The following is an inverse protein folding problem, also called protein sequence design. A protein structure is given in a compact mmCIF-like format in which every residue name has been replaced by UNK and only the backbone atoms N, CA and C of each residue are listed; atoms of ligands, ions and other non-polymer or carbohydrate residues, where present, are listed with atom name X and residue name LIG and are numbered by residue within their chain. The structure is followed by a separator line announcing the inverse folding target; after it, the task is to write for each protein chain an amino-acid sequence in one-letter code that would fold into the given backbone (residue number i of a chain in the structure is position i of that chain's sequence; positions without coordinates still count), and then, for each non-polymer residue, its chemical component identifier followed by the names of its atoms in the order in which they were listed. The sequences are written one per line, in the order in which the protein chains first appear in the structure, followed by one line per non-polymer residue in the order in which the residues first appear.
data_IF_699181243258
#
_entry.id   IF_699181243258
#
_cell.length_a   1.000
_cell.length_b   1.000
_cell.length_c   1.000
_cell.angle_alpha   90.00
_cell.angle_beta   90.00
_cell.angle_gamma   90.00
#
_symmetry.space_group_name_H-M   'P 1'
#
loop_
_entity.id
_entity.type
_entity.pdbx_description
1 polymer ?
#
# COMPACT_ATOMS: atom_id res chain seq x y z
N UNK A 1 -23.82 -80.84 45.89
CA UNK A 1 -22.60 -80.70 45.93
C UNK A 1 -22.20 -81.17 44.60
N UNK A 2 -22.16 -81.12 43.31
CA UNK A 2 -21.57 -79.73 43.05
C UNK A 2 -21.25 -79.46 41.48
N UNK A 3 -21.09 -78.24 40.92
CA UNK A 3 -20.71 -78.16 39.79
C UNK A 3 -20.73 -78.48 38.91
N UNK A 4 -20.72 -78.56 37.54
CA UNK A 4 -20.97 -77.26 36.09
C UNK A 4 -19.19 -77.25 35.57
N UNK A 5 -19.86 -77.67 33.80
CA UNK A 5 -18.82 -77.14 33.15
C UNK A 5 -19.77 -77.27 31.83
N UNK A 6 -19.99 -75.79 31.06
CA UNK A 6 -20.17 -75.71 29.84
C UNK A 6 -19.30 -74.74 28.99
N UNK A 7 -19.02 -75.92 28.10
CA UNK A 7 -18.16 -75.07 26.83
C UNK A 7 -18.54 -73.70 26.39
N UNK A 8 -18.11 -72.75 26.21
CA UNK A 8 -17.92 -71.67 25.44
C UNK A 8 -17.72 -71.24 24.55
N UNK A 9 -18.15 -71.36 23.40
CA UNK A 9 -16.72 -71.41 21.65
C UNK A 9 -17.64 -70.28 21.59
N UNK A 10 -15.51 -69.12 22.04
CA UNK A 10 -15.83 -67.59 21.93
C UNK A 10 -15.16 -67.53 20.47
N UNK A 11 -16.21 -67.01 19.50
CA UNK A 11 -15.74 -66.53 18.75
C UNK A 11 -14.77 -65.17 18.40
N UNK A 12 -13.82 -64.83 18.33
CA UNK A 12 -13.16 -63.66 18.05
C UNK A 12 -13.49 -63.41 16.88
N UNK A 13 -14.27 -62.40 16.95
CA UNK A 13 -14.47 -61.04 15.70
C UNK A 13 -13.35 -60.30 16.02
N UNK A 14 -12.33 -60.23 14.74
CA UNK A 14 -11.15 -59.82 14.74
C UNK A 14 -11.78 -58.33 13.90
N UNK A 15 -11.87 -57.23 14.56
CA UNK A 15 -12.82 -55.86 13.58
C UNK A 15 -11.15 -55.03 12.82
N UNK A 16 -11.26 -55.43 11.83
CA UNK A 16 -10.19 -54.36 11.16
C UNK A 16 -9.82 -53.29 11.78
N UNK A 17 -9.07 -52.87 12.29
CA UNK A 17 -8.44 -51.40 12.88
C UNK A 17 -8.18 -51.08 11.24
N UNK A 18 -9.36 -49.49 11.29
CA UNK A 18 -9.00 -49.27 9.75
C UNK A 18 -8.11 -47.91 10.66
N UNK A 19 -7.28 -48.00 10.13
CA UNK A 19 -6.18 -47.05 10.18
C UNK A 19 -6.66 -45.48 9.57
N UNK A 20 -6.84 -44.47 10.30
CA UNK A 20 -7.44 -43.27 10.20
C UNK A 20 -6.40 -42.92 9.16
N UNK A 21 -6.93 -42.91 7.57
CA UNK A 21 -6.05 -42.22 6.49
C UNK A 21 -5.39 -40.79 6.79
N UNK A 22 -4.66 -40.81 6.75
CA UNK A 22 -3.75 -39.46 7.06
C UNK A 22 -3.84 -38.48 6.25
N UNK A 23 -5.15 -37.61 6.44
CA UNK A 23 -5.18 -36.65 5.13
C UNK A 23 -4.32 -35.84 4.72
N UNK A 24 -3.81 -36.07 3.50
CA UNK A 24 -2.68 -35.71 3.28
C UNK A 24 -2.37 -34.29 3.46
N UNK A 25 -1.49 -33.30 3.71
CA UNK A 25 -1.83 -32.17 3.94
C UNK A 25 -1.87 -31.51 2.51
N UNK A 26 -2.71 -30.24 2.54
CA UNK A 26 -3.10 -30.11 1.33
C UNK A 26 -1.82 -29.20 0.61
N UNK A 27 -1.83 -29.62 -0.83
CA UNK A 27 -0.24 -28.85 -1.64
C UNK A 27 -0.42 -27.32 -1.40
N UNK A 28 1.01 -26.76 -1.19
CA UNK A 28 1.37 -25.57 -0.76
C UNK A 28 0.79 -24.62 -1.59
N UNK A 29 0.28 -23.62 -1.48
CA UNK A 29 0.32 -22.39 -2.21
C UNK A 29 1.18 -21.34 -2.42
N UNK A 30 1.77 -20.87 -3.61
CA UNK A 30 2.93 -19.52 -3.38
C UNK A 30 1.53 -18.14 -3.32
N UNK A 31 2.53 -17.35 -2.51
CA UNK A 31 2.32 -16.43 -3.11
C UNK A 31 3.30 -15.23 -3.28
N UNK A 32 2.79 -14.81 -4.32
CA UNK A 32 3.90 -13.67 -5.44
C UNK A 32 3.23 -12.03 -4.49
N UNK A 33 5.14 -11.75 -4.57
CA UNK A 33 5.33 -10.43 -4.31
C UNK A 33 5.70 -10.02 -5.58
N UNK A 34 5.26 -8.62 -5.82
CA UNK A 34 5.59 -7.63 -7.06
C UNK A 34 6.42 -6.61 -5.68
N UNK A 35 7.40 -6.06 -6.24
CA UNK A 35 8.08 -4.94 -5.77
C UNK A 35 9.19 -4.22 -6.23
N UNK A 36 9.35 -2.61 -6.11
CA UNK A 36 10.28 -1.90 -6.48
C UNK A 36 11.98 -2.37 -5.25
N UNK A 37 12.39 -3.78 -5.76
CA UNK A 37 13.68 -4.26 -4.92
C UNK A 37 15.05 -3.54 -5.25
N UNK A 38 14.72 -3.02 -6.32
CA UNK A 38 15.70 -1.83 -7.00
C UNK A 38 15.53 -0.51 -7.50
N UNK A 39 16.42 0.45 -7.85
CA UNK A 39 15.75 1.61 -8.41
C UNK A 39 15.57 2.91 -7.25
N UNK A 40 14.77 3.73 -7.45
CA UNK A 40 15.06 4.91 -6.02
C UNK A 40 14.50 4.30 -5.12
N UNK A 41 13.00 3.40 -5.02
CA UNK A 41 12.28 3.29 -4.38
C UNK A 41 13.01 2.07 -3.68
N UNK A 42 13.77 1.24 -4.05
CA UNK A 42 14.28 0.32 -3.36
C UNK A 42 14.01 -0.41 -2.24
N UNK A 43 14.53 1.46 -0.88
CA UNK A 43 14.32 0.93 0.43
C UNK A 43 13.07 0.36 1.15
N UNK A 44 11.40 1.19 0.08
CA UNK A 44 9.85 0.66 0.20
C UNK A 44 9.99 -1.19 -0.40
N UNK A 45 10.54 -1.38 -1.39
CA UNK A 45 10.41 -2.99 -2.01
C UNK A 45 10.97 -3.44 -0.66
N UNK A 46 12.20 -3.00 0.03
CA UNK A 46 12.80 -4.25 1.19
C UNK A 46 11.68 -4.18 2.49
N UNK A 47 10.79 -3.25 2.74
CA UNK A 47 9.91 -2.69 3.81
C UNK A 47 8.90 -4.00 3.58
N UNK A 48 8.71 -3.96 2.18
CA UNK A 48 7.23 -4.96 1.69
C UNK A 48 8.05 -6.04 1.65
N UNK A 49 9.03 -6.47 1.25
CA UNK A 49 9.49 -7.68 1.21
C UNK A 49 9.55 -8.82 2.68
N UNK A 50 10.48 -7.60 3.62
CA UNK A 50 10.40 -7.93 5.27
C UNK A 50 8.83 -7.94 5.81
N UNK A 51 7.96 -7.00 5.73
CA UNK A 51 6.61 -7.50 5.90
C UNK A 51 5.73 -9.34 5.47
N UNK A 52 5.59 -9.34 4.12
CA UNK A 52 5.67 -10.42 3.39
C UNK A 52 6.37 -11.54 3.82
N UNK A 53 7.42 -11.81 3.91
CA UNK A 53 8.46 -12.77 4.99
C UNK A 53 7.65 -12.78 6.55
N UNK A 54 7.72 -12.13 7.12
CA UNK A 54 7.09 -12.28 8.28
C UNK A 54 6.00 -12.64 8.46
N UNK A 55 4.51 -11.70 7.80
CA UNK A 55 3.45 -12.71 7.59
C UNK A 55 3.24 -14.23 7.60
N UNK A 56 4.06 -14.29 6.32
CA UNK A 56 3.83 -15.58 5.63
C UNK A 56 4.46 -16.69 6.54
N UNK A 57 5.49 -16.19 7.45
CA UNK A 57 6.12 -17.04 8.46
C UNK A 57 5.69 -17.32 9.71
N UNK A 58 4.82 -16.57 10.35
CA UNK A 58 3.78 -16.12 11.19
C UNK A 58 2.38 -17.63 11.09
N UNK A 59 2.02 -17.13 9.51
CA UNK A 59 0.76 -17.78 9.49
C UNK A 59 1.27 -19.27 9.29
N UNK A 60 2.32 -19.41 9.12
CA UNK A 60 2.89 -20.71 8.39
C UNK A 60 2.96 -21.90 9.57
N UNK A 61 3.37 -20.87 10.75
CA UNK A 61 3.90 -21.76 12.40
C UNK A 61 2.18 -21.99 13.26
N UNK A 62 1.75 -21.01 12.67
CA UNK A 62 0.16 -21.14 12.88
C UNK A 62 -0.89 -22.33 12.10
N UNK A 63 -0.26 -23.43 11.33
CA UNK A 63 -0.86 -24.17 10.94
C UNK A 63 -0.85 -23.94 8.97
N UNK A 64 -0.78 -22.73 8.69
CA UNK A 64 -1.18 -22.49 7.41
C UNK A 64 -2.32 -22.01 7.13
N UNK A 65 -2.31 -21.05 5.77
CA UNK A 65 -3.76 -20.83 5.20
C UNK A 65 -4.66 -21.95 4.89
N UNK A 66 -5.48 -21.89 6.21
CA UNK A 66 -7.07 -23.23 5.56
C UNK A 66 -6.10 -25.04 5.17
N UNK A 67 -4.59 -24.80 6.13
CA UNK A 67 -4.80 -26.13 6.61
C UNK A 67 -3.43 -26.38 5.30
N UNK A 68 -3.07 -25.08 4.18
CA UNK A 68 -1.85 -24.85 3.26
C UNK A 68 -0.55 -24.12 3.71
N UNK A 69 0.36 -24.41 3.46
CA UNK A 69 1.65 -23.76 3.55
C UNK A 69 2.03 -22.75 2.84
N UNK A 70 2.13 -21.83 3.31
CA UNK A 70 2.54 -20.76 2.20
C UNK A 70 4.12 -20.39 1.55
N UNK A 71 4.48 -20.27 0.52
CA UNK A 71 5.44 -20.01 -0.40
C UNK A 71 5.50 -18.49 -0.72
N UNK A 72 6.51 -17.83 -0.40
CA UNK A 72 7.13 -16.34 -0.88
C UNK A 72 7.46 -16.49 -2.69
N UNK A 73 6.54 -16.24 -3.19
CA UNK A 73 7.97 -15.72 -4.67
C UNK A 73 7.68 -14.36 -4.88
N UNK A 74 9.05 -14.15 -4.92
CA UNK A 74 9.56 -12.38 -5.31
C UNK A 74 9.91 -11.95 -6.76
N UNK A 75 9.56 -10.96 -7.23
CA UNK A 75 9.42 -10.77 -7.89
C UNK A 75 10.05 -9.20 -8.26
N UNK A 76 11.00 -8.45 -8.61
CA UNK A 76 11.46 -7.23 -8.91
C UNK A 76 10.55 -6.44 -9.76
N UNK A 77 10.20 -5.68 -9.40
CA UNK A 77 9.29 -4.76 -10.96
C UNK A 77 9.81 -2.93 -10.70
N UNK A 78 11.26 -3.11 -9.85
CA UNK A 78 11.78 -1.51 -10.25
C UNK A 78 10.99 -0.21 -9.50
N UNK A 79 9.61 -0.33 -9.53
CA UNK A 79 8.76 0.61 -9.48
C UNK A 79 8.56 1.14 -10.97
N UNK A 80 9.03 0.41 -12.17
CA UNK A 80 8.82 0.72 -13.63
C UNK A 80 7.92 -0.17 -14.03
N UNK A 81 6.99 0.05 -15.19
CA UNK A 81 5.97 -0.35 -15.66
C UNK A 81 6.34 -1.30 -16.64
N UNK A 82 7.47 -1.58 -17.21
CA UNK A 82 7.67 -2.48 -18.30
C UNK A 82 8.26 -3.43 -17.38
N UNK A 83 8.88 -3.36 -16.01
CA UNK A 83 10.03 -4.47 -15.54
C UNK A 83 8.58 -4.84 -14.95
N UNK A 84 7.37 -4.06 -14.23
CA UNK A 84 6.20 -4.64 -13.53
C UNK A 84 5.45 -5.76 -14.61
N UNK A 85 5.44 -5.57 -15.79
CA UNK A 85 4.83 -6.67 -16.48
C UNK A 85 6.07 -7.53 -17.05
N UNK A 86 6.99 -7.48 -16.33
CA UNK A 86 7.46 -8.93 -17.01
C UNK A 86 7.50 -9.40 -15.39
N UNK A 87 7.41 -8.84 -14.26
CA UNK A 87 7.61 -9.63 -13.01
C UNK A 87 5.95 -10.27 -13.19
N UNK A 88 5.07 -9.81 -13.64
CA UNK A 88 3.42 -10.01 -13.56
C UNK A 88 3.58 -11.54 -14.24
N UNK A 89 4.23 -11.08 -15.54
CA UNK A 89 4.29 -12.57 -16.11
C UNK A 89 5.23 -14.01 -15.70
N UNK A 90 6.30 -13.82 -14.84
CA UNK A 90 7.35 -14.59 -13.93
C UNK A 90 6.60 -15.01 -13.05
N UNK A 91 5.76 -14.38 -12.27
CA UNK A 91 4.84 -14.84 -11.15
C UNK A 91 3.60 -16.10 -11.62
N UNK A 92 3.03 -15.19 -12.78
CA UNK A 92 2.31 -16.15 -13.39
C UNK A 92 2.49 -16.98 -13.88
N UNK A 93 4.07 -17.20 -14.87
CA UNK A 93 4.91 -18.63 -15.38
C UNK A 93 5.09 -19.68 -13.86
N UNK A 94 5.37 -19.43 -12.92
CA UNK A 94 5.37 -19.92 -11.24
C UNK A 94 4.05 -20.42 -10.73
N UNK A 95 3.33 -20.00 -11.28
CA UNK A 95 2.05 -21.06 -10.87
C UNK A 95 1.56 -19.78 -9.82
N UNK A 96 1.99 -18.42 -9.53
CA UNK A 96 1.48 -18.09 -8.67
C UNK A 96 -0.08 -17.29 -9.03
N UNK A 97 -1.38 -17.34 -8.05
CA UNK A 97 -1.98 -16.80 -8.50
C UNK A 97 -2.59 -16.35 -7.44
N UNK A 98 -2.18 -15.73 -6.07
CA UNK A 98 -2.35 -14.57 -5.25
C UNK A 98 -1.08 -14.02 -5.02
N UNK A 99 -1.26 -12.59 -5.23
CA UNK A 99 -0.22 -11.57 -5.37
C UNK A 99 -0.26 -10.66 -4.09
N UNK A 100 0.37 -10.33 -3.48
CA UNK A 100 0.81 -8.97 -2.81
C UNK A 100 1.67 -7.50 -3.68
N UNK A 101 1.21 -6.75 -3.84
CA UNK A 101 2.18 -5.71 -4.61
C UNK A 101 1.41 -5.71 -6.14
N UNK A 102 1.73 -4.86 -7.29
CA UNK A 102 2.70 -3.71 -7.15
C UNK A 102 2.40 -2.77 -5.80
N UNK A 103 3.44 -1.85 -5.96
CA UNK A 103 3.33 -0.84 -4.97
C UNK A 103 2.89 0.51 -5.80
N UNK A 104 2.99 0.62 -6.71
CA UNK A 104 3.54 2.05 -7.16
C UNK A 104 2.18 1.80 -8.18
N UNK A 105 0.79 2.77 -8.49
CA UNK A 105 -0.10 3.04 -9.01
C UNK A 105 0.27 2.68 -10.73
N UNK A 106 0.81 3.55 -11.26
CA UNK A 106 1.40 2.71 -12.57
C UNK A 106 2.05 1.65 -12.76
N UNK A 107 2.51 1.14 -11.41
CA UNK A 107 2.78 -0.37 -12.28
C UNK A 107 2.05 -1.00 -12.09
N UNK A 108 1.11 -0.79 -10.88
CA UNK A 108 -0.10 -1.64 -11.12
C UNK A 108 -1.27 -1.44 -12.18
N UNK A 109 -1.18 -0.67 -12.99
CA UNK A 109 -1.96 -0.15 -14.23
C UNK A 109 -1.75 -0.76 -15.73
N UNK A 110 -0.09 -1.48 -15.41
CA UNK A 110 0.48 -2.38 -16.21
C UNK A 110 0.10 -3.47 -15.96
N UNK A 111 0.44 -4.20 -14.70
CA UNK A 111 0.25 -5.41 -14.28
C UNK A 111 -1.13 -5.74 -13.74
N UNK A 112 -1.60 -5.34 -13.19
CA UNK A 112 -3.03 -5.84 -12.89
C UNK A 112 -3.98 -6.64 -13.74
N UNK A 113 -4.26 -5.95 -15.38
CA UNK A 113 -4.56 -6.91 -16.24
C UNK A 113 -4.03 -8.03 -16.93
N UNK A 114 -2.87 -7.84 -16.85
CA UNK A 114 -1.80 -9.51 -17.12
C UNK A 114 -2.01 -9.96 -15.75
N UNK A 115 -2.12 -10.11 -14.64
CA UNK A 115 -2.67 -11.02 -13.61
C UNK A 115 -3.96 -11.34 -13.62
N UNK A 116 -5.22 -10.05 -14.24
CA UNK A 116 -6.17 -10.77 -14.58
C UNK A 116 -6.41 -12.10 -15.62
N UNK A 117 -5.81 -11.32 -16.51
CA UNK A 117 -6.09 -12.48 -17.36
C UNK A 117 -5.23 -14.03 -17.14
N UNK A 118 -4.28 -14.24 -16.45
CA UNK A 118 -3.55 -15.11 -15.62
C UNK A 118 -4.79 -16.10 -14.23
N UNK A 119 -5.69 -15.28 -14.09
CA UNK A 119 -6.34 -16.06 -13.21
C UNK A 119 -5.99 -15.62 -11.87
N UNK A 120 -5.10 -14.58 -11.19
CA UNK A 120 -4.24 -14.00 -10.50
C UNK A 120 -5.29 -12.85 -9.75
N UNK A 121 -5.79 -12.89 -8.38
CA UNK A 121 -5.94 -11.82 -7.44
C UNK A 121 -4.88 -11.28 -7.13
N UNK A 122 -5.10 -9.98 -6.49
CA UNK A 122 -4.06 -8.73 -6.56
C UNK A 122 -4.64 -7.93 -5.29
N UNK A 123 -3.95 -7.88 -4.31
CA UNK A 123 -3.31 -6.70 -3.20
C UNK A 123 -2.57 -6.28 -3.43
N UNK A 124 -2.88 -4.95 -3.63
CA UNK A 124 -2.16 -3.54 -3.75
C UNK A 124 -1.90 -3.26 -2.42
N UNK A 125 -0.53 -2.68 -1.65
CA UNK A 125 -0.49 -2.58 -0.23
C UNK A 125 -0.27 -0.96 -0.10
N UNK A 126 -0.08 -0.36 -1.63
CA UNK A 126 0.16 1.48 -1.12
C UNK A 126 -0.40 1.96 -2.51
N UNK A 127 -1.20 1.20 -3.78
CA UNK A 127 -0.85 1.72 -4.93
C UNK A 127 -2.79 2.69 -4.85
N UNK A 128 -2.65 3.99 -4.23
CA UNK A 128 -3.66 4.99 -4.10
C UNK A 128 -4.09 6.38 -5.72
N UNK A 129 -4.49 5.09 -6.20
CA UNK A 129 -4.53 5.79 -7.47
C UNK A 129 -6.20 5.21 -7.99
N UNK A 130 -6.94 6.22 -7.60
CA UNK A 130 -8.66 5.70 -7.95
C UNK A 130 -9.01 4.83 -8.90
N UNK A 131 -8.72 5.68 -9.95
CA UNK A 131 -9.03 4.78 -11.46
C UNK A 131 -8.02 3.47 -11.88
N UNK A 132 -7.50 3.12 -10.88
CA UNK A 132 -7.05 1.67 -11.38
C UNK A 132 -8.70 0.71 -11.06
N UNK A 133 -9.60 1.05 -9.45
CA UNK A 133 -10.26 0.08 -9.00
C UNK A 133 -11.89 0.39 -9.96
N UNK A 134 -11.80 1.30 -10.51
CA UNK A 134 -12.68 1.99 -11.68
C UNK A 134 -12.48 1.48 -12.69
N UNK A 135 -11.67 0.66 -13.10
CA UNK A 135 -11.63 0.40 -14.51
C UNK A 135 -12.82 -1.54 -14.18
N UNK A 136 -13.22 -2.18 -13.83
CA UNK A 136 -14.10 -3.39 -13.43
C UNK A 136 -13.27 -4.19 -13.62
N UNK A 137 -11.67 -4.38 -13.01
CA UNK A 137 -11.12 -6.06 -12.89
C UNK A 137 -11.36 -6.29 -11.66
N UNK A 138 -12.12 -7.93 -12.32
CA UNK A 138 -11.95 -8.36 -10.77
C UNK A 138 -11.18 -8.32 -9.94
N UNK A 139 -10.51 -8.79 -10.29
CA UNK A 139 -8.95 -8.93 -9.56
C UNK A 139 -8.30 -8.33 -8.54
N UNK A 140 -8.52 -7.17 -8.75
CA UNK A 140 -7.68 -5.75 -7.75
C UNK A 140 -8.43 -5.39 -6.68
N UNK A 141 -7.69 -5.44 -5.48
CA UNK A 141 -8.08 -4.97 -4.09
C UNK A 141 -6.92 -4.00 -4.01
N UNK A 142 -6.94 -2.79 -3.12
CA UNK A 142 -6.41 -1.58 -2.71
C UNK A 142 -6.20 -1.49 -1.25
N UNK A 143 -5.26 -1.79 -0.44
CA UNK A 143 -5.65 -1.36 1.26
C UNK A 143 -4.76 -0.39 1.63
N UNK A 144 -4.48 0.87 0.63
CA UNK A 144 -4.09 2.24 0.78
C UNK A 144 -5.88 3.00 0.33
N UNK A 145 -5.92 4.07 1.15
CA UNK A 145 -7.54 4.37 1.04
C UNK A 145 -7.11 5.18 -0.31
N UNK A 146 -7.94 6.11 -1.06
CA UNK A 146 -7.67 6.50 -1.99
C UNK A 146 -7.10 7.82 -2.18
N UNK A 147 -6.09 8.14 -3.22
CA UNK A 147 -6.00 9.60 -3.49
C UNK A 147 -6.99 10.81 -3.20
N UNK A 148 -8.08 10.22 -3.40
CA UNK A 148 -9.30 11.05 -3.65
C UNK A 148 -9.85 11.37 -2.13
N UNK A 149 -9.59 10.74 -0.90
CA UNK A 149 -10.00 11.37 0.55
C UNK A 149 -8.76 12.23 0.80
N UNK A 150 -7.33 12.13 0.88
CA UNK A 150 -6.35 12.88 0.79
C UNK A 150 -6.64 14.67 -0.09
N UNK A 151 -7.15 14.14 -1.39
CA UNK A 151 -6.97 15.39 -2.14
C UNK A 151 -8.52 16.12 -1.68
N UNK A 152 -9.21 15.31 -1.10
CA UNK A 152 -10.69 16.19 -0.65
C UNK A 152 -10.42 16.96 0.62
N UNK A 153 -9.22 16.04 1.69
CA UNK A 153 -8.86 16.56 2.53
C UNK A 153 -7.88 18.00 2.33
N UNK A 154 -6.75 17.84 1.36
CA UNK A 154 -5.94 18.66 1.19
C UNK A 154 -6.53 19.86 0.48
N UNK A 155 -7.72 19.78 -0.32
CA UNK A 155 -8.26 20.69 -1.65
C UNK A 155 -9.42 21.19 -0.39
N UNK A 156 -9.73 20.71 0.15
CA UNK A 156 -10.90 21.66 1.85
C UNK A 156 -9.93 22.44 2.52
N UNK A 157 -8.79 22.23 3.07
CA UNK A 157 -8.17 23.08 3.67
C UNK A 157 -7.63 24.11 2.91
N UNK A 158 -6.82 24.08 1.45
CA UNK A 158 -6.46 24.90 0.63
C UNK A 158 -7.74 25.74 0.51
N UNK A 159 -9.02 25.71 0.25
CA UNK A 159 -9.84 26.22 -0.01
C UNK A 159 -10.61 27.18 1.03
N UNK A 160 -10.11 27.06 2.50
CA UNK A 160 -10.27 27.94 3.90
C UNK A 160 -9.01 28.76 3.43
N UNK A 161 -8.01 28.85 2.77
CA UNK A 161 -6.81 29.54 3.61
C UNK A 161 -7.32 30.94 1.93
N UNK A 162 -6.73 32.29 2.51
CA UNK A 162 -6.39 33.97 2.00
C UNK A 162 -5.70 33.43 0.93
N UNK A 163 -6.16 34.10 -0.38
CA UNK A 163 -4.75 34.35 -1.49
C UNK A 163 -4.99 32.94 -2.99
N UNK A 164 -4.70 33.52 -3.86
CA UNK A 164 -4.45 32.32 -4.83
C UNK A 164 -3.67 30.81 -4.20
N UNK A 165 -4.07 29.87 -4.56
CA UNK A 165 -3.70 28.46 -4.69
C UNK A 165 -2.88 28.08 -6.06
N UNK A 166 -2.30 27.23 -6.01
CA UNK A 166 -1.66 26.40 -7.05
C UNK A 166 -1.43 25.23 -6.90
N UNK A 167 -1.60 24.25 -7.75
CA UNK A 167 -1.45 22.96 -7.94
C UNK A 167 -0.59 22.71 -8.58
N UNK A 168 0.79 21.49 -8.18
CA UNK A 168 2.03 20.84 -9.21
C UNK A 168 2.22 19.87 -8.72
N UNK A 169 2.26 18.86 -9.72
CA UNK A 169 2.52 18.06 -9.91
C UNK A 169 3.99 16.80 -10.45
N UNK A 170 4.44 15.88 -10.22
CA UNK A 170 5.77 15.20 -10.56
C UNK A 170 5.46 14.60 -11.86
N UNK A 171 4.48 14.54 -12.53
CA UNK A 171 3.76 13.81 -13.49
C UNK A 171 3.68 12.40 -13.72
N UNK A 172 3.80 11.47 -12.42
CA UNK A 172 3.44 10.51 -12.07
C UNK A 172 1.80 10.55 -11.65
N UNK A 173 1.33 8.69 -12.14
CA UNK A 173 0.06 8.38 -11.72
C UNK A 173 -0.52 8.82 -10.74
N UNK A 174 0.54 8.76 -9.36
CA UNK A 174 -0.25 8.88 -8.09
C UNK A 174 0.12 10.32 -8.03
N UNK A 175 1.01 11.00 -7.90
CA UNK A 175 1.17 12.65 -8.00
C UNK A 175 0.24 13.85 -9.03
N UNK A 176 -0.18 13.08 -10.14
CA UNK A 176 -1.48 13.49 -10.91
C UNK A 176 -2.47 13.30 -10.40
N UNK A 177 -2.86 11.71 -9.94
CA UNK A 177 -4.32 11.68 -8.93
C UNK A 177 -4.49 12.29 -7.81
N UNK A 178 -3.64 12.82 -7.10
CA UNK A 178 -3.91 13.48 -5.95
C UNK A 178 -3.93 15.39 -6.19
N UNK A 179 -3.29 15.72 -7.59
CA UNK A 179 -3.12 16.82 -7.69
C UNK A 179 -4.80 17.36 -8.66
N UNK A 180 -5.25 16.26 -9.34
CA UNK A 180 -6.71 16.17 -9.90
C UNK A 180 -7.61 16.07 -8.79
N UNK A 181 -7.46 15.21 -7.71
CA UNK A 181 -8.62 15.34 -6.48
C UNK A 181 -8.54 16.87 -6.07
N UNK A 182 -7.65 17.37 -5.68
CA UNK A 182 -7.35 18.60 -4.79
C UNK A 182 -8.40 19.89 -6.05
N UNK A 183 -7.44 19.69 -7.36
CA UNK A 183 -8.17 20.35 -8.23
C UNK A 183 -9.34 20.52 -8.12
N UNK A 184 -10.24 19.23 -8.02
CA UNK A 184 -11.80 18.74 -7.96
C UNK A 184 -12.45 19.76 -7.11
N UNK A 185 -11.77 19.75 -5.96
CA UNK A 185 -11.93 19.80 -4.48
C UNK A 185 -12.37 21.59 -4.56
N UNK A 186 -11.12 22.09 -5.06
CA UNK A 186 -11.16 23.38 -5.34
C UNK A 186 -12.47 24.05 -5.57
N UNK A 187 -11.93 23.44 -7.11
CA UNK A 187 -13.36 23.90 -8.21
C UNK A 187 -15.01 23.81 -7.40
N UNK A 188 -14.89 22.70 -7.35
CA UNK A 188 -16.57 22.30 -6.18
C UNK A 188 -16.66 22.96 -5.50
N UNK A 189 -15.72 24.18 -3.90
CA UNK A 189 -16.04 25.28 -3.16
C UNK A 189 -16.33 26.42 -3.39
N UNK A 190 -15.79 26.79 -5.32
CA UNK A 190 -16.13 27.76 -5.79
C UNK A 190 -14.39 28.49 -5.76
N UNK A 191 -13.85 28.01 -5.18
CA UNK A 191 -11.60 28.28 -5.18
C UNK A 191 -11.00 27.56 -6.02
N UNK A 192 -11.65 27.58 -7.69
CA UNK A 192 -10.07 27.44 -8.59
C UNK A 192 -8.82 27.46 -8.36
N UNK A 193 -8.43 26.54 -8.52
CA UNK A 193 -6.22 27.11 -8.16
C UNK A 193 -5.91 28.12 -9.52
N UNK A 194 -5.31 28.73 -9.26
CA UNK A 194 -5.03 30.08 -9.47
C UNK A 194 -4.15 29.50 -11.06
N UNK A 195 -2.90 28.33 -10.82
CA UNK A 195 -1.93 27.51 -11.88
C UNK A 195 -1.92 25.82 -11.29
N UNK A 196 -1.59 25.53 -12.39
CA UNK A 196 -1.75 23.57 -12.91
C UNK A 196 -0.05 23.42 -13.56
N UNK A 197 0.17 22.99 -12.44
CA UNK A 197 1.61 23.15 -13.20
C UNK A 197 2.09 21.39 -13.29
N UNK A 198 3.27 21.51 -13.34
CA UNK A 198 4.62 19.92 -12.87
C UNK A 198 5.93 20.56 -12.89
N UNK A 199 6.62 19.53 -12.33
CA UNK A 199 7.75 19.26 -11.96
C UNK A 199 8.11 17.60 -11.84
N UNK A 200 8.53 17.44 -12.94
CA UNK A 200 8.96 16.08 -13.53
C UNK A 200 9.23 15.11 -12.23
N UNK A 201 9.38 14.01 -12.33
CA UNK A 201 10.44 13.32 -11.64
C UNK A 201 11.95 12.90 -12.11
N UNK A 202 12.50 13.50 -11.08
CA UNK A 202 14.15 13.71 -11.78
C UNK A 202 14.45 15.29 -11.77
N UNK A 203 13.87 16.25 -11.78
CA UNK A 203 13.70 17.13 -12.00
C UNK A 203 14.90 17.89 -10.54
N UNK A 204 15.98 18.66 -10.84
CA UNK A 204 17.20 19.05 -9.93
C UNK A 204 16.56 20.44 -9.66
N UNK A 205 16.04 21.27 -10.59
CA UNK A 205 15.74 22.94 -10.20
C UNK A 205 14.03 23.18 -10.57
N UNK A 206 13.95 24.44 -9.89
CA UNK A 206 12.54 25.03 -10.53
C UNK A 206 12.12 26.18 -10.28
N UNK A 207 13.43 26.93 -10.37
CA UNK A 207 13.37 28.13 -11.09
C UNK A 207 12.22 28.64 -11.85
N UNK A 208 11.87 28.49 -13.28
CA UNK A 208 10.93 28.94 -14.00
C UNK A 208 9.72 28.29 -13.08
N UNK A 209 9.42 27.77 -12.78
CA UNK A 209 8.19 27.28 -12.17
C UNK A 209 7.77 28.08 -11.01
N UNK A 210 9.03 28.29 -9.82
CA UNK A 210 8.86 29.38 -9.19
C UNK A 210 8.83 30.60 -9.77
N UNK A 211 9.61 31.35 -10.83
CA UNK A 211 9.02 32.77 -10.99
C UNK A 211 7.42 32.79 -11.75
N UNK A 212 6.86 31.70 -12.10
CA UNK A 212 5.23 31.77 -12.47
C UNK A 212 4.72 32.15 -11.30
N UNK A 213 4.62 30.64 -9.64
CA UNK A 213 4.21 31.36 -8.37
C UNK A 213 4.23 32.69 -8.12
N UNK A 214 5.33 32.78 -8.67
CA UNK A 214 5.50 34.29 -7.63
C UNK A 214 4.89 35.62 -8.49
N UNK A 215 4.95 35.29 -9.75
CA UNK A 215 4.06 36.45 -10.77
C UNK A 215 2.70 36.44 -10.31
N UNK A 216 2.11 35.31 -10.06
CA UNK A 216 0.84 35.05 -9.93
C UNK A 216 0.58 34.81 -7.99
N UNK A 217 1.11 35.89 -7.44
CA UNK A 217 0.97 36.00 -6.19
C UNK A 217 0.71 34.72 -5.41
N UNK A 218 1.27 33.92 -5.19
CA UNK A 218 0.35 32.22 -4.72
C UNK A 218 0.70 32.05 -3.23
N UNK A 219 0.02 31.76 -2.40
CA UNK A 219 -0.09 31.89 -0.87
C UNK A 219 0.02 30.40 -0.38
N UNK A 220 -0.38 29.17 -1.43
CA UNK A 220 -0.64 28.20 -0.78
C UNK A 220 -0.34 27.41 -2.22
N UNK A 221 0.95 25.91 -2.30
CA UNK A 221 0.81 25.12 -3.41
C UNK A 221 0.74 23.75 -2.73
N UNK A 222 0.07 23.46 -3.22
CA UNK A 222 -0.67 21.83 -3.38
C UNK A 222 0.54 21.21 -4.23
N UNK A 223 1.37 20.06 -3.71
CA UNK A 223 2.74 19.58 -4.79
C UNK A 223 1.93 18.20 -4.27
N UNK A 224 1.51 16.97 -5.57
CA UNK A 224 1.41 15.94 -6.03
C UNK A 224 2.20 15.50 -6.17
N UNK A 225 2.90 14.52 -5.34
CA UNK A 225 4.46 13.55 -5.60
C UNK A 225 4.97 13.39 -4.63
N UNK A 226 6.70 13.06 -4.45
CA UNK A 226 7.47 12.37 -3.60
C UNK A 226 8.35 13.37 -3.59
N UNK A 227 8.81 12.91 -1.71
CA UNK A 227 9.78 14.31 -1.24
C UNK A 227 10.99 14.75 -1.89
N UNK A 228 11.88 13.96 -3.05
CA UNK A 228 12.75 14.97 -3.62
C UNK A 228 12.64 15.90 -4.65
N UNK A 229 11.34 16.00 -5.72
CA UNK A 229 11.07 17.13 -6.41
C UNK A 229 9.94 17.86 -4.96
N UNK A 230 9.95 17.44 -4.70
CA UNK A 230 9.01 18.45 -3.26
C UNK A 230 10.09 19.48 -2.13
N UNK A 231 11.35 18.66 -1.69
CA UNK A 231 11.98 19.63 -1.44
C UNK A 231 13.09 20.61 -2.08
N UNK A 232 12.98 20.53 -3.80
CA UNK A 232 13.38 21.16 -5.16
C UNK A 232 12.89 22.18 -5.21
N UNK A 233 11.32 22.11 -5.09
CA UNK A 233 10.18 23.29 -4.70
C UNK A 233 10.64 24.26 -3.75
N UNK A 234 10.40 23.22 -2.20
CA UNK A 234 10.31 23.80 -1.10
C UNK A 234 11.88 24.88 -1.19
N UNK A 235 12.61 24.39 -1.44
CA UNK A 235 13.90 24.99 -1.20
C UNK A 235 14.07 26.20 -2.45
N UNK A 236 13.47 26.06 -3.78
CA UNK A 236 13.57 27.49 -4.51
C UNK A 236 12.65 28.39 -4.48
N UNK A 237 11.39 27.70 -3.74
CA UNK A 237 10.33 28.57 -3.26
C UNK A 237 10.72 29.66 -2.20
N UNK A 238 11.77 28.99 -1.07
CA UNK A 238 12.41 30.14 -0.57
C UNK A 238 13.94 30.64 -0.65
N UNK A 239 14.20 30.17 -1.41
CA UNK A 239 15.38 31.15 -1.73
C UNK A 239 14.97 32.53 -2.84
N UNK A 240 13.63 32.26 -3.66
CA UNK A 240 13.17 33.10 -4.00
C UNK A 240 12.31 34.44 -3.01
N UNK A 241 12.28 34.44 -2.04
CA UNK A 241 11.52 34.93 -0.94
C UNK A 241 10.35 34.40 -1.15
N UNK A 242 9.11 33.65 -1.61
CA UNK A 242 7.83 33.38 -1.32
C UNK A 242 7.64 33.32 0.13
N UNK A 243 6.67 33.48 0.31
CA UNK A 243 5.70 33.62 1.69
C UNK A 243 4.29 32.65 1.16
N UNK A 244 5.19 31.82 0.64
CA UNK A 244 3.96 30.42 0.33
C UNK A 244 4.12 29.20 0.66
N UNK A 245 2.63 28.85 1.66
CA UNK A 245 2.25 27.45 2.08
C UNK A 245 3.01 26.08 1.10
N UNK A 246 3.89 25.38 1.39
CA UNK A 246 3.48 24.25 0.51
C UNK A 246 2.87 22.93 0.84
N UNK A 247 1.66 22.28 0.15
CA UNK A 247 1.17 21.59 1.19
C UNK A 247 1.30 20.06 -0.27
N UNK A 248 1.30 19.10 0.82
CA UNK A 248 1.44 17.72 -0.12
C UNK A 248 0.70 16.66 0.65
N UNK A 249 0.76 15.20 0.39
CA UNK A 249 0.65 13.95 0.58
C UNK A 249 1.31 13.37 1.73
N UNK A 250 1.10 12.36 2.32
CA UNK A 250 2.04 11.51 2.56
C UNK A 250 3.45 10.95 1.94
N UNK A 251 3.21 10.68 0.16
CA UNK A 251 4.22 10.82 -0.40
C UNK A 251 5.86 11.59 0.18
N UNK A 252 5.72 12.41 0.80
CA UNK A 252 6.46 13.60 0.93
C UNK A 252 7.44 12.69 2.30
N UNK A 253 7.04 11.59 3.21
CA UNK A 253 7.28 10.77 4.26
C UNK A 253 8.63 10.35 4.10
N UNK A 254 9.34 10.37 3.10
CA UNK A 254 10.59 9.94 2.88
C UNK A 254 11.99 11.25 3.82
N UNK A 255 12.96 10.18 3.27
CA UNK A 255 14.54 11.12 3.74
C UNK A 255 15.23 12.21 2.71
N UNK A 256 14.18 12.19 1.95
CA UNK A 256 15.03 13.48 0.63
C UNK A 256 14.36 14.60 0.89
N UNK A 257 12.32 14.75 1.50
CA UNK A 257 12.25 15.72 1.99
C UNK A 257 12.66 16.12 3.17
N UNK A 258 12.95 14.85 4.52
CA UNK A 258 13.35 15.11 5.48
C UNK A 258 14.81 16.37 5.23
N UNK A 259 15.83 15.76 4.38
CA UNK A 259 17.26 16.62 4.14
C UNK A 259 16.74 17.69 3.07
N UNK A 260 15.38 18.11 3.48
CA UNK A 260 15.66 19.70 2.76
C UNK A 260 15.65 21.02 4.11
N UNK A 261 15.39 20.34 5.37
CA UNK A 261 16.29 20.81 6.65
C UNK A 261 14.97 22.17 6.57
N UNK A 262 15.86 23.36 6.97
CA UNK A 262 14.97 24.94 6.50
C UNK A 262 14.10 25.20 5.56
N UNK A 263 14.45 24.72 4.47
CA UNK A 263 12.79 24.86 3.72
C UNK A 263 11.64 24.40 3.80
N UNK A 264 12.35 22.70 4.36
CA UNK A 264 10.86 22.00 4.47
C UNK A 264 9.52 22.60 5.71
N UNK A 265 10.22 23.60 6.74
CA UNK A 265 9.53 24.16 8.04
C UNK A 265 8.26 24.98 7.39
N UNK A 266 7.05 24.53 7.98
CA UNK A 266 5.51 24.81 7.99
C UNK A 266 5.31 24.82 6.30
N UNK A 267 5.74 23.06 5.76
CA UNK A 267 4.80 22.26 4.55
C UNK A 267 4.07 21.50 5.74
N UNK A 268 2.60 21.64 5.20
CA UNK A 268 1.60 20.63 5.49
C UNK A 268 1.50 19.77 4.67
N UNK A 269 0.74 18.50 5.18
CA UNK A 269 1.00 17.14 5.05
C UNK A 269 -0.62 16.55 5.61
N UNK A 270 -0.94 16.26 4.22
CA UNK A 270 -2.45 14.55 4.64
C UNK A 270 -1.51 13.71 4.89
N UNK A 271 -1.81 13.02 5.92
CA UNK A 271 -1.80 11.61 6.74
C UNK A 271 -2.62 10.73 6.86
N UNK A 272 -2.53 9.22 6.47
CA UNK A 272 -3.21 8.53 7.03
C UNK A 272 -2.58 8.00 8.29
N UNK A 273 -4.01 7.13 8.58
CA UNK A 273 -3.20 6.95 10.05
C UNK A 273 -2.13 5.83 10.26
N UNK A 274 -0.92 5.52 10.78
CA UNK A 274 0.40 4.64 10.58
C UNK A 274 -0.64 2.68 10.56
N UNK A 275 0.08 2.42 9.67
CA UNK A 275 -0.09 1.28 9.95
C UNK A 275 0.98 0.39 10.07
N UNK A 276 1.45 0.59 11.22
CA UNK A 276 2.98 -0.48 11.67
C UNK A 276 2.16 -1.75 11.76
N UNK A 277 3.40 -2.34 11.15
CA UNK A 277 3.39 -4.12 11.09
C UNK A 277 3.82 -4.12 12.62
N UNK A 278 2.78 -5.63 12.99
CA UNK A 278 3.20 -6.36 14.56
C UNK A 278 4.68 -6.42 15.07
N UNK A 279 4.69 -6.15 16.02
CA UNK A 279 6.29 -6.85 16.53
C UNK A 279 6.35 -8.44 16.11
N UNK A 280 7.44 -8.81 15.22
CA UNK A 280 7.63 -9.88 14.94
C UNK A 280 7.97 -10.81 16.04
N UNK A 281 7.42 -12.45 15.74
CA UNK A 281 7.62 -12.99 16.43
C UNK A 281 9.02 -13.83 16.27
N UNK A 282 10.36 -13.53 16.87
CA UNK A 282 11.62 -13.90 16.66
C UNK A 282 12.68 -12.52 16.26
N UNK A 283 13.49 -12.85 15.71
CA UNK A 283 14.59 -12.00 15.58
C UNK A 283 14.08 -10.75 14.08
N UNK A 284 13.71 -9.69 14.10
CA UNK A 284 13.24 -8.91 13.40
C UNK A 284 14.90 -8.31 12.88
N UNK A 285 14.18 -8.07 11.43
CA UNK A 285 15.22 -7.36 10.56
C UNK A 285 15.51 -6.24 11.14
N UNK A 286 16.62 -5.53 11.08
CA UNK A 286 16.10 -3.98 11.40
C UNK A 286 15.74 -3.23 10.14
N UNK A 287 15.13 -2.32 10.31
CA UNK A 287 14.06 -2.13 9.14
C UNK A 287 14.43 -0.11 9.24
N UNK A 288 14.87 0.66 8.14
CA UNK A 288 14.71 2.02 7.86
C UNK A 288 13.25 2.70 7.99
N UNK A 289 13.15 4.17 8.15
CA UNK A 289 12.39 4.53 8.41
C UNK A 289 11.22 4.33 7.09
N UNK A 290 11.85 4.39 5.99
CA UNK A 290 10.76 3.98 4.84
C UNK A 290 10.38 2.31 4.71
N UNK A 291 11.00 1.73 4.95
CA UNK A 291 10.71 0.29 4.96
C UNK A 291 9.89 0.11 6.20
N UNK A 292 10.26 0.48 7.01
CA UNK A 292 9.12 0.35 8.39
C UNK A 292 7.40 0.93 7.64
N UNK A 293 7.54 1.78 7.12
CA UNK A 293 6.14 2.63 6.46
C UNK A 293 5.40 1.68 5.86
N UNK A 294 6.18 0.65 5.29
CA UNK A 294 4.70 0.32 3.86
C UNK A 294 5.19 -1.68 4.56
N UNK A 295 5.73 -1.79 5.27
CA UNK A 295 6.14 -3.63 6.07
C UNK A 295 4.64 -3.74 6.61
N UNK A 296 4.25 -2.48 7.45
CA UNK A 296 2.81 -3.25 7.73
C UNK A 296 1.60 -3.26 6.72
N UNK A 297 1.75 -2.76 5.12
CA UNK A 297 0.69 -2.61 4.64
C UNK A 297 0.63 -4.40 3.63
N UNK A 298 2.39 -4.36 3.43
CA UNK A 298 2.67 -5.87 2.96
C UNK A 298 2.41 -7.02 3.79
N UNK A 299 2.67 -6.81 5.46
CA UNK A 299 2.25 -8.11 6.45
C UNK A 299 0.63 -8.49 6.16
N UNK A 300 -0.30 -7.03 6.14
CA UNK A 300 -1.65 -6.74 6.49
C UNK A 300 -2.44 -7.68 4.68
N UNK A 301 -1.82 -7.25 3.35
CA UNK A 301 -2.19 -7.96 2.05
C UNK A 301 -1.99 -9.11 2.48
N UNK A 302 -0.69 -9.91 2.94
CA UNK A 302 -0.49 -11.37 2.93
C UNK A 302 -2.17 -11.86 3.83
N UNK A 303 -1.69 -11.60 4.84
CA UNK A 303 -3.11 -12.03 6.09
C UNK A 303 -4.44 -12.09 5.09
N UNK A 304 -4.80 -10.45 4.22
CA UNK A 304 -6.18 -10.94 3.72
C UNK A 304 -5.89 -11.94 2.37
N UNK A 305 -4.80 -12.00 1.73
CA UNK A 305 -5.01 -13.35 0.36
C UNK A 305 -4.93 -14.59 1.21
N UNK A 306 -4.23 -14.59 2.50
CA UNK A 306 -4.56 -16.09 3.33
C UNK A 306 -5.82 -16.09 3.99
N UNK A 307 -6.38 -15.44 4.58
CA UNK A 307 -7.84 -15.54 4.38
C UNK A 307 -8.88 -15.44 3.55
N UNK A 308 -8.96 -15.19 2.59
CA UNK A 308 -9.49 -15.18 1.34
C UNK A 308 -9.12 -16.77 0.62
N UNK A 309 -7.90 -16.66 0.98
CA UNK A 309 -7.61 -18.27 0.71
C UNK A 309 -8.23 -19.75 1.89
N UNK A 310 -8.43 -19.07 2.33
CA UNK A 310 -8.96 -20.48 3.69
C UNK A 310 -10.87 -20.23 3.50
N UNK A 311 -11.15 -19.49 3.16
CA UNK A 311 -12.75 -18.87 2.82
C UNK A 311 -13.03 -19.69 2.03
N UNK A 312 -12.39 -19.27 0.82
CA UNK A 312 -12.52 -19.67 -0.83
C UNK A 312 -11.98 -21.55 -0.49
N UNK A 313 -11.48 -21.88 0.27
CA UNK A 313 -11.01 -23.06 0.35
C UNK A 313 -10.19 -24.21 -1.45
N UNK A 314 -9.68 -22.78 -1.62
CA UNK A 314 -9.39 -23.04 -3.36
C UNK A 314 -8.28 -22.01 -3.40
N UNK A 315 -7.15 -21.85 -3.95
CA UNK A 315 -5.85 -21.30 -4.59
C UNK A 315 -6.15 -20.79 -5.51
N UNK A 316 -7.63 -21.07 -6.22
CA UNK A 316 -8.07 -20.34 -7.33
C UNK A 316 -8.42 -18.64 -7.33
N UNK A 317 -7.70 -17.96 -7.86
CA UNK A 317 -7.59 -16.41 -7.85
C UNK A 317 -8.64 -15.98 -7.77
N UNK A 318 -9.99 -16.44 -8.66
CA UNK A 318 -11.49 -15.78 -8.90
C UNK A 318 -12.23 -16.29 -7.06
N UNK A 319 -12.17 -17.29 -6.63
CA UNK A 319 -12.97 -17.63 -5.68
C UNK A 319 -12.25 -16.95 -4.51
N UNK A 320 -11.13 -16.44 -4.42
CA UNK A 320 -10.08 -15.93 -2.98
C UNK A 320 -10.70 -14.42 -3.61
N UNK A 321 -10.96 -13.96 -4.65
CA UNK A 321 -11.51 -12.29 -5.26
C UNK A 321 -13.00 -12.18 -4.44
N UNK A 322 -13.77 -13.08 -4.85
CA UNK A 322 -15.29 -13.16 -4.40
C UNK A 322 -15.31 -13.54 -2.89
N UNK A 323 -14.38 -14.62 -2.54
CA UNK A 323 -14.01 -14.45 -0.56
C UNK A 323 -13.78 -13.46 0.14
N UNK A 324 -13.19 -12.58 -0.53
CA UNK A 324 -12.49 -11.55 -0.44
C UNK A 324 -13.66 -9.78 -0.23
N UNK A 325 -14.45 -10.04 -1.22
CA UNK A 325 -15.47 -9.02 -1.57
C UNK A 325 -16.81 -9.57 -0.54
N UNK A 326 -17.01 -10.60 -0.19
CA UNK A 326 -18.23 -11.81 0.57
C UNK A 326 -18.26 -10.84 2.20
N UNK A 327 -17.36 -10.77 2.55
CA UNK A 327 -17.18 -10.57 3.99
C UNK A 327 -16.08 -9.92 5.13
N UNK A 328 -16.01 -8.93 5.19
CA UNK A 328 -14.99 -8.16 6.29
C UNK A 328 -13.68 -8.95 6.68
N UNK A 329 -12.66 -8.40 6.12
CA UNK A 329 -10.84 -9.45 6.51
C UNK A 329 -10.47 -8.83 7.97
N UNK A 330 -10.24 -9.51 8.97
CA UNK A 330 -9.90 -9.35 10.50
C UNK A 330 -8.33 -9.02 10.05
N UNK A 331 -7.70 -8.24 10.18
CA UNK A 331 -5.52 -8.62 10.07
C UNK A 331 -5.73 -7.83 11.37
N UNK A 332 -4.38 -8.39 11.75
CA UNK A 332 -3.51 -7.71 12.96
C UNK A 332 -3.53 -6.40 12.76
N UNK A 333 -3.46 -5.70 11.65
CA UNK A 333 -3.90 -3.96 11.95
C UNK A 333 -5.16 -3.62 11.62
N UNK A 334 -6.16 -4.14 12.21
CA UNK A 334 -7.61 -3.65 12.06
C UNK A 334 -8.28 -5.15 10.89
N UNK A 335 -9.88 -4.53 10.99
CA UNK A 335 -10.44 -4.93 9.93
C UNK A 335 -10.72 -4.17 8.66
N UNK A 336 -10.34 -4.99 7.24
CA UNK A 336 -10.64 -4.45 6.28
C UNK A 336 -11.92 -4.68 5.67
N UNK A 337 -12.91 -3.91 5.09
CA UNK A 337 -13.93 -4.51 4.59
C UNK A 337 -13.70 -3.40 2.93
N UNK A 338 -13.88 -4.40 2.01
CA UNK A 338 -13.90 -4.20 0.37
C UNK A 338 -15.22 -3.70 0.23
N UNK A 339 -15.26 -2.56 -0.88
CA UNK A 339 -16.60 -2.48 -1.85
C UNK A 339 -16.34 -3.32 -2.75
N UNK A 340 -17.58 -3.87 -3.90
CA UNK A 340 -17.72 -3.51 -4.84
C UNK A 340 -16.75 -3.76 -6.12
N UNK A 341 -15.84 -2.63 -5.99
CA UNK A 341 -14.40 -2.51 -6.95
C UNK A 341 -13.44 -2.67 -6.25
N UNK A 342 -13.33 -3.32 -4.94
CA UNK A 342 -12.04 -3.63 -4.39
C UNK A 342 -11.04 -3.10 -3.54
N UNK A 343 -12.11 -1.45 -3.25
CA UNK A 343 -11.51 -0.11 -2.56
C UNK A 343 -11.81 -0.87 -1.07
N UNK A 344 -10.96 -0.28 -0.25
CA UNK A 344 -11.48 -0.38 1.51
C UNK A 344 -12.42 0.59 1.52
N UNK A 345 -12.66 0.88 2.84
CA UNK A 345 -13.52 1.19 3.40
C UNK A 345 -12.95 2.87 3.75
N UNK A 346 -13.28 3.83 4.28
CA UNK A 346 -12.51 5.67 3.90
C UNK A 346 -11.67 5.30 5.47
N UNK A 347 -10.48 5.71 5.71
CA UNK A 347 -9.78 6.22 6.21
C UNK A 347 -10.06 7.28 6.85
N UNK A 348 -9.84 7.70 8.00
CA UNK A 348 -9.83 9.09 8.58
C UNK A 348 -8.25 9.82 8.16
N UNK A 349 -8.58 11.29 7.30
CA UNK A 349 -7.50 12.14 6.81
C UNK A 349 -6.69 12.67 7.77
N UNK A 350 -5.83 12.99 8.42
CA UNK A 350 -5.55 13.96 9.15
C UNK A 350 -4.62 15.00 8.14
N UNK A 351 -4.46 16.71 9.03
CA UNK A 351 -2.85 17.32 8.31
C UNK A 351 -2.06 17.28 9.65
N UNK A 352 -1.46 17.37 9.16
CA UNK A 352 0.04 17.40 9.87
C UNK A 352 1.06 18.84 9.06
N UNK A 353 1.93 19.24 10.05
CA UNK A 353 2.54 20.25 10.05
C UNK A 353 4.58 19.61 9.97
N UNK A 354 4.86 20.00 9.17
CA UNK A 354 6.58 19.86 9.51
C UNK A 354 7.01 21.05 10.13
N UNK A 355 7.64 20.44 11.49
CA UNK A 355 8.46 22.10 12.36
C UNK A 355 9.59 21.13 12.55
N UNK A 356 10.15 22.65 12.86
CA UNK A 356 11.73 22.39 13.89
C UNK A 356 11.41 22.09 15.05
N UNK A 357 12.19 20.71 15.37
CA UNK A 357 12.58 20.67 16.77
C UNK A 357 13.45 20.89 17.75
N UNK A 358 13.30 21.11 18.85
CA UNK A 358 14.50 21.49 19.54
C UNK A 358 15.97 21.11 19.31
N UNK A 359 15.75 19.73 18.71
CA UNK A 359 17.34 19.42 18.45
C UNK A 359 17.65 19.66 17.23
N UNK A 360 17.28 20.66 16.43
CA UNK A 360 17.44 21.64 14.87
C UNK A 360 16.79 20.34 14.14
N UNK A 361 16.28 19.15 14.15
CA UNK A 361 15.37 18.66 13.09
C UNK A 361 14.30 19.26 12.62
N UNK A 362 13.90 18.29 11.79
CA UNK A 362 12.85 18.88 10.72
C UNK A 362 11.72 17.80 11.13
N UNK A 363 10.43 17.91 11.95
CA UNK A 363 9.59 16.49 12.01
C UNK A 363 8.12 16.85 12.02
N UNK A 364 6.96 16.08 12.32
CA UNK A 364 5.49 16.24 11.79
C UNK A 364 4.81 15.77 12.38
N UNK A 365 5.34 14.37 13.37
CA UNK A 365 4.97 13.91 14.66
C UNK A 365 4.15 15.00 15.65
N UNK A 366 2.86 14.76 15.75
CA UNK A 366 1.85 15.68 16.47
C UNK A 366 1.72 17.01 16.21
N UNK A 367 2.41 17.46 15.19
CA UNK A 367 1.77 18.98 15.04
C UNK A 367 0.94 19.22 13.89
N UNK A 368 -0.17 19.50 14.92
CA UNK A 368 -1.53 20.19 13.62
C UNK A 368 -1.44 21.45 12.79
N UNK A 369 -1.66 21.60 11.83
CA UNK A 369 -1.30 22.94 11.21
C UNK A 369 -2.02 24.28 11.39
#
# INVERSE_FOLDING_TARGET
MAFRAARRLALLMTIPAALPAAAQAPAPVKIGLSAPLTGPDAAFGQGLRAGAEQAVAEINRAGGAGGRRLVLVVADDAGDQRQGAAAARKLLGEGVRLVVGPLESSVVAAAAPLYEAGGAVVVTPGASYPALTAQGLWNLFRLAPGDAQQGAAAGAWLAGREGPVAIVHDRSTFGRGLADAVSRTLRARGRPEALFESLPRGSREAGDLVGRLKAANVRAVYFGGFGAEAAVLARAMREAGLDTTLVASDGIRDRDFAAAGPAAEGTVMTVLPDRRAPEPRGKAPSRGPEASLVAGSAYMAVEVLAQGLARARSPDGRRVAEALRAAPVRTSLGEVAFDGRGDPGSDAVALRVWRRTPDGRVDYAGNEP
#
